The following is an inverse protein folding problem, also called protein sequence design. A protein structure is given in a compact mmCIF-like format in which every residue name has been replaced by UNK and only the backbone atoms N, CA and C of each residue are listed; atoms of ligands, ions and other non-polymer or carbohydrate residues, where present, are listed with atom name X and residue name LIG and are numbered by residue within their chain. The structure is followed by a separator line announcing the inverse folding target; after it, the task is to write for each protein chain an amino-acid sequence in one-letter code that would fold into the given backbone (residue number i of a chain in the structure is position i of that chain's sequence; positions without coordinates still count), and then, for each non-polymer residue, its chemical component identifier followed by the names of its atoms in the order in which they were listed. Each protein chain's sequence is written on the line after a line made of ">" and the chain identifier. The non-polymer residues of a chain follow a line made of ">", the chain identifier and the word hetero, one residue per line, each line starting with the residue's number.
data_IF_159933176355
#
_entry.id   IF_159933176355
#
_cell.length_a   1.000
_cell.length_b   1.000
_cell.length_c   1.000
_cell.angle_alpha   90.00
_cell.angle_beta   90.00
_cell.angle_gamma   90.00
#
_symmetry.space_group_name_H-M   'P 1'
#
loop_
_entity.id
_entity.type
_entity.pdbx_description
1 polymer ?
#
# COMPACT_ATOMS: atom_id res chain seq x y z
N UNK A 1 -2.18 -2.32 21.82
CA UNK A 1 -2.01 -2.27 20.52
C UNK A 1 -0.76 -3.80 20.64
N UNK A 2 -0.31 -3.49 19.74
CA UNK A 2 1.19 -4.70 19.52
C UNK A 2 1.68 -3.73 18.75
N UNK A 3 3.00 -4.20 18.69
CA UNK A 3 4.01 -4.05 17.71
C UNK A 3 4.31 -4.87 16.97
N UNK A 4 4.83 -4.75 15.65
CA UNK A 4 5.26 -5.97 14.98
C UNK A 4 5.74 -5.44 13.08
N UNK A 5 5.80 -6.52 12.49
CA UNK A 5 6.03 -6.16 11.25
C UNK A 5 5.46 -6.77 9.72
N UNK A 6 5.60 -5.61 8.90
CA UNK A 6 4.59 -5.99 7.86
C UNK A 6 5.66 -5.84 6.42
N UNK A 7 5.53 -6.44 5.35
CA UNK A 7 6.28 -6.45 4.31
C UNK A 7 5.09 -6.57 3.31
N UNK A 8 5.79 -5.32 2.10
CA UNK A 8 5.48 -4.84 0.92
C UNK A 8 5.41 -6.14 -0.25
N UNK A 9 3.93 -6.06 -0.56
CA UNK A 9 3.94 -7.37 -1.88
C UNK A 9 3.70 -6.68 -2.92
N UNK A 10 3.74 -7.08 -4.54
CA UNK A 10 2.80 -6.28 -5.68
C UNK A 10 1.15 -6.95 -5.35
N UNK A 11 0.76 -6.63 -4.26
CA UNK A 11 -0.67 -7.28 -3.84
C UNK A 11 -1.27 -6.65 -2.61
N UNK A 12 -0.45 -6.05 -2.36
CA UNK A 12 -0.44 -5.67 -0.37
C UNK A 12 0.66 -5.26 0.34
N UNK A 13 0.75 -4.79 1.72
CA UNK A 13 1.05 -4.33 2.74
C UNK A 13 0.88 -5.46 3.54
N UNK A 14 1.61 -6.50 3.78
CA UNK A 14 1.12 -8.19 4.16
C UNK A 14 1.24 -8.20 5.61
N UNK A 15 0.68 -8.77 6.70
CA UNK A 15 0.65 -8.89 8.15
C UNK A 15 0.00 -10.51 8.27
N UNK A 16 0.86 -11.36 8.57
CA UNK A 16 0.40 -12.28 8.93
C UNK A 16 -0.20 -12.71 7.33
N UNK A 17 -1.53 -13.13 7.47
CA UNK A 17 -2.06 -14.33 5.82
C UNK A 17 -3.03 -12.62 5.81
N UNK A 18 -2.62 -11.72 6.15
CA UNK A 18 -3.98 -10.33 5.23
C UNK A 18 -2.72 -9.39 4.80
N UNK A 19 -3.87 -8.73 3.45
CA UNK A 19 -3.28 -7.59 3.34
C UNK A 19 -3.91 -6.33 3.20
N UNK A 20 -3.44 -5.09 3.42
CA UNK A 20 -3.37 -3.97 3.79
C UNK A 20 -2.91 -2.85 3.30
N UNK A 21 -3.80 -2.25 2.60
CA UNK A 21 -3.29 -0.90 1.93
C UNK A 21 -3.76 0.72 2.81
N UNK A 22 -3.13 1.76 2.20
CA UNK A 22 -3.04 3.09 2.84
C UNK A 22 -2.87 4.29 1.21
N UNK A 23 -3.82 5.03 1.81
CA UNK A 23 -3.51 5.96 0.73
C UNK A 23 -2.14 6.64 0.49
N UNK A 24 -0.75 6.35 1.89
CA UNK A 24 -0.02 6.62 1.01
C UNK A 24 0.67 5.56 -0.21
N UNK A 25 0.70 4.68 -0.08
CA UNK A 25 1.02 3.16 -0.68
C UNK A 25 0.42 3.55 -1.73
N UNK A 26 -0.86 3.66 -2.16
CA UNK A 26 -1.35 3.85 -3.39
C UNK A 26 -0.99 4.99 -3.59
N UNK A 27 -0.95 6.13 -3.31
CA UNK A 27 -0.28 7.77 -4.31
C UNK A 27 1.19 7.48 -4.49
N UNK A 28 2.17 7.01 -3.71
CA UNK A 28 3.36 6.68 -3.95
C UNK A 28 3.59 5.60 -4.89
N UNK A 29 2.67 4.75 -5.37
CA UNK A 29 2.34 3.23 -6.23
C UNK A 29 3.23 2.67 -5.79
N UNK A 30 3.33 2.24 -4.21
CA UNK A 30 4.08 1.01 -3.85
C UNK A 30 3.86 -0.51 -4.48
N UNK A 31 2.88 -0.58 -4.54
CA UNK A 31 2.78 -2.19 -5.33
C UNK A 31 2.38 -2.71 -6.75
N UNK A 32 2.96 -1.15 -7.51
CA UNK A 32 3.63 -1.45 -8.81
C UNK A 32 4.78 -0.96 -9.02
N UNK A 33 5.87 -0.34 -8.09
CA UNK A 33 7.43 -0.50 -7.94
C UNK A 33 7.97 -1.44 -7.15
N UNK A 34 7.24 -2.45 -6.64
CA UNK A 34 8.07 -3.24 -5.69
C UNK A 34 8.81 -4.99 -6.86
N UNK A 35 8.69 -4.55 -7.94
CA UNK A 35 8.80 -5.48 -9.00
C UNK A 35 10.54 -5.55 -8.94
N UNK A 36 11.19 -4.84 -8.79
CA UNK A 36 12.67 -4.40 -8.94
C UNK A 36 13.10 -4.10 -7.29
N UNK A 37 12.61 -4.39 -6.27
CA UNK A 37 13.13 -4.15 -4.90
C UNK A 37 13.33 -5.24 -4.03
N UNK A 38 14.65 -5.21 -2.91
CA UNK A 38 14.97 -5.75 -1.55
C UNK A 38 13.83 -5.79 -0.87
N UNK A 39 13.12 -6.66 -0.12
CA UNK A 39 12.12 -6.92 0.54
C UNK A 39 12.00 -5.79 1.39
N UNK A 40 11.36 -5.21 1.53
CA UNK A 40 10.62 -3.84 2.18
C UNK A 40 9.69 -4.27 3.50
N UNK A 41 10.54 -3.91 4.38
CA UNK A 41 9.80 -4.43 5.54
C UNK A 41 9.26 -2.59 6.16
N UNK A 42 7.86 -3.03 6.94
CA UNK A 42 7.43 -1.64 7.88
C UNK A 42 7.28 -2.08 9.24
N UNK A 43 7.47 -1.09 10.11
CA UNK A 43 6.89 -1.81 11.64
C UNK A 43 5.65 -0.96 11.43
N UNK A 44 4.99 -1.80 12.36
CA UNK A 44 3.45 -1.47 12.37
C UNK A 44 3.07 -1.99 13.67
N UNK A 45 1.55 -1.11 13.83
CA UNK A 45 1.05 -1.50 15.07
C UNK A 45 -0.37 -1.79 14.63
N UNK A 46 -0.99 -3.02 15.53
CA UNK A 46 -2.46 -3.50 15.66
C UNK A 46 -2.60 -3.24 16.77
N UNK A 47 -4.47 -3.86 16.65
CA UNK A 47 -5.04 -4.36 17.88
C UNK A 47 -5.35 -5.98 17.41
N UNK A 48 -4.74 -7.09 18.26
CA UNK A 48 -5.09 -8.43 18.03
C UNK A 48 -6.46 -9.08 18.05
N UNK A 49 -7.11 -8.19 18.66
CA UNK A 49 -8.56 -8.26 18.79
C UNK A 49 -9.63 -7.53 17.53
N UNK A 50 -8.98 -6.44 16.54
CA UNK A 50 -9.56 -6.20 15.25
C UNK A 50 -8.18 -6.39 14.47
N UNK A 51 -8.90 -7.02 13.20
CA UNK A 51 -7.55 -7.37 11.89
C UNK A 51 -8.17 -6.20 10.92
N UNK A 52 -9.23 -5.43 11.14
CA UNK A 52 -9.28 -4.65 10.11
C UNK A 52 -8.63 -3.00 9.66
N UNK A 53 -7.98 -2.99 10.62
CA UNK A 53 -6.71 -2.04 10.54
C UNK A 53 -5.62 -2.01 11.15
N UNK A 54 -4.56 -1.96 10.74
CA UNK A 54 -3.12 -1.50 11.06
C UNK A 54 -2.62 0.05 11.03
N UNK A 55 -1.35 0.03 11.76
CA UNK A 55 -0.97 1.49 11.32
C UNK A 55 0.35 1.20 11.06
N UNK A 56 0.70 1.88 10.25
CA UNK A 56 2.35 1.60 9.65
C UNK A 56 3.25 3.04 10.32
N UNK A 57 4.17 2.85 10.74
CA UNK A 57 5.17 3.72 11.24
C UNK A 57 5.89 4.63 10.33
N UNK A 58 5.66 5.47 10.03
CA UNK A 58 6.38 6.23 9.02
C UNK A 58 7.45 7.36 9.26
N UNK A 59 7.96 6.82 10.52
CA UNK A 59 9.15 8.23 11.10
C UNK A 59 8.54 9.35 11.93
N UNK A 60 7.29 9.68 10.71
CA UNK A 60 6.02 11.30 10.93
C UNK A 60 5.56 11.18 11.79
N UNK A 61 4.69 9.88 12.43
CA UNK A 61 3.63 9.92 12.34
C UNK A 61 3.02 8.04 12.01
N UNK A 62 1.81 7.78 12.68
CA UNK A 62 1.34 6.60 11.58
C UNK A 62 0.34 6.72 11.05
N UNK A 63 -0.10 5.66 9.91
CA UNK A 63 -0.69 5.54 8.96
C UNK A 63 -1.31 4.38 9.32
N UNK A 64 -3.06 4.70 8.98
CA UNK A 64 -4.36 3.91 9.05
C UNK A 64 -3.97 3.15 7.55
N UNK A 65 -3.62 2.18 7.79
CA UNK A 65 -3.95 1.09 6.21
C UNK A 65 -4.71 -0.16 6.80
N UNK A 66 -5.98 -0.39 6.26
CA UNK A 66 -7.53 -1.06 6.11
C UNK A 66 -7.03 -2.53 5.04
N UNK A 67 -7.49 -3.52 5.72
CA UNK A 67 -7.98 -4.66 5.70
C UNK A 67 -8.62 -4.27 3.83
N UNK A 68 -7.80 -5.40 3.12
CA UNK A 68 -8.14 -5.67 1.65
C UNK A 68 -9.61 -6.44 1.48
N UNK A 69 -10.38 -6.51 0.70
CA UNK A 69 -11.39 -7.57 0.48
C UNK A 69 -10.73 -8.48 -0.24
N UNK A 70 -10.66 -9.53 0.36
CA UNK A 70 -9.64 -11.15 -0.95
C UNK A 70 -10.74 -11.10 -2.34
N UNK A 71 -11.87 -10.50 -2.41
CA UNK A 71 -12.73 -11.06 -3.52
C UNK A 71 -12.57 -9.96 -4.77
N UNK A 72 -11.91 -9.07 -4.97
CA UNK A 72 -11.62 -7.91 -5.74
C UNK A 72 -10.18 -7.76 -6.17
N UNK A 73 -9.91 -8.89 -7.10
CA UNK A 73 -8.68 -9.13 -7.68
C UNK A 73 -9.14 -8.34 -9.33
N UNK A 74 -8.13 -6.94 -9.15
CA UNK A 74 -7.73 -6.45 -10.59
C UNK A 74 -6.93 -7.17 -11.78
N UNK A 75 -7.64 -7.03 -13.14
CA UNK A 75 -6.67 -7.56 -13.76
C UNK A 75 -5.76 -6.85 -14.44
N UNK A 76 -4.15 -7.26 -14.31
CA UNK A 76 -3.17 -6.38 -15.11
C UNK A 76 -3.06 -5.83 -15.80
N UNK A 77 -3.98 -6.30 -16.52
CA UNK A 77 -4.16 -4.94 -17.92
C UNK A 77 -5.06 -3.38 -17.25
N UNK A 78 -6.49 -3.95 -16.02
CA UNK A 78 -6.68 -2.74 -15.40
C UNK A 78 -5.89 -1.48 -14.87
N UNK A 79 -4.66 -2.56 -13.75
CA UNK A 79 -4.03 -1.94 -13.04
C UNK A 79 -3.03 -1.03 -13.78
N UNK A 80 -2.47 -1.57 -15.19
CA UNK A 80 -1.52 -0.81 -15.75
C UNK A 80 -2.36 0.19 -16.60
N UNK A 81 -3.69 -0.09 -17.32
CA UNK A 81 -3.94 1.43 -17.95
C UNK A 81 -4.21 2.46 -16.48
N UNK A 82 -4.81 1.82 -14.88
CA UNK A 82 -5.05 2.55 -13.91
C UNK A 82 -3.59 3.57 -13.69
N UNK A 83 -2.75 3.25 -13.82
CA UNK A 83 -1.59 3.59 -13.27
C UNK A 83 -1.23 4.05 -14.32
N UNK A 84 -0.79 4.17 -15.49
CA UNK A 84 -0.63 5.00 -16.85
C UNK A 84 -1.18 6.35 -16.72
N UNK A 85 -2.44 5.97 -16.61
CA UNK A 85 -3.35 7.66 -16.91
C UNK A 85 -2.97 8.46 -15.47
N UNK A 86 -3.18 7.75 -14.32
CA UNK A 86 -2.74 8.51 -13.10
C UNK A 86 -1.53 9.04 -13.46
N UNK A 87 -0.32 8.81 -13.70
CA UNK A 87 0.99 9.27 -14.15
C UNK A 87 0.54 10.62 -15.09
N UNK A 88 -0.03 10.32 -15.82
CA UNK A 88 -0.22 11.42 -17.05
C UNK A 88 -1.09 12.74 -16.69
N UNK A 89 -1.87 12.24 -15.42
CA UNK A 89 -2.36 13.41 -14.88
C UNK A 89 -1.22 14.10 -13.82
N UNK A 90 -0.71 13.63 -13.10
CA UNK A 90 0.56 14.34 -12.22
C UNK A 90 1.52 14.66 -13.01
N UNK A 91 2.00 14.61 -14.20
CA UNK A 91 2.79 15.09 -15.44
C UNK A 91 2.11 16.45 -15.98
N UNK A 92 1.11 16.61 -15.69
CA UNK A 92 -0.49 17.53 -16.82
C UNK A 92 -0.42 19.02 -15.48
N UNK A 93 -0.07 18.15 -14.36
CA UNK A 93 -0.72 19.30 -12.79
C UNK A 93 1.00 19.72 -12.51
N UNK A 94 1.89 18.99 -12.89
CA UNK A 94 3.17 19.81 -12.77
C UNK A 94 4.14 20.75 -13.68
N UNK A 95 3.46 20.01 -15.02
CA UNK A 95 3.62 21.42 -16.00
C UNK A 95 2.52 22.59 -16.04
N UNK A 96 2.13 22.64 -14.97
CA UNK A 96 0.81 23.66 -14.95
C UNK A 96 1.39 24.70 -13.79
N UNK A 97 2.28 23.92 -13.15
CA UNK A 97 3.24 25.11 -11.89
C UNK A 97 4.45 25.35 -12.70
#
# INVERSE_FOLDING_TARGET
>A
MKQDRAILTETGIKHNTLLYSCSLAIKDQWFYKVKDVVLVEFDIFYDPADNSLIYLDSGAGHVPCYLLLQNQVFSMKQKTEFFKRVNELKERRNFNK
#
